data_IF_460049234319
#
_entry.id   IF_460049234319
#
_cell.length_a   1.000
_cell.length_b   1.000
_cell.length_c   1.000
_cell.angle_alpha   90.00
_cell.angle_beta   90.00
_cell.angle_gamma   90.00
#
_symmetry.space_group_name_H-M   'P 1'
#
loop_
_entity.id
_entity.type
_entity.pdbx_description
1 polymer ?
#
# COMPACT_ATOMS: atom_id res chain seq x y z
N UNK A 1 -4.82 -1.90 6.66
CA UNK A 1 -3.96 -2.42 5.14
C UNK A 1 -5.41 -2.74 4.18
N UNK A 2 -6.41 -3.63 4.47
CA UNK A 2 -7.30 -3.74 2.93
C UNK A 2 -8.06 -2.34 2.79
N UNK A 3 -8.66 -1.53 3.44
CA UNK A 3 -9.18 -0.30 3.49
C UNK A 3 -8.43 0.75 3.03
N UNK A 4 -7.10 0.67 3.28
CA UNK A 4 -6.52 1.99 2.38
C UNK A 4 -5.90 1.01 1.09
N UNK A 5 -5.81 -0.08 0.93
CA UNK A 5 -5.65 -0.71 -0.82
C UNK A 5 -6.72 -0.62 -1.55
N UNK A 6 -7.91 -0.39 -1.21
CA UNK A 6 -9.39 -0.02 -1.90
C UNK A 6 -9.47 1.11 -2.50
N UNK A 7 -9.32 1.81 -0.88
CA UNK A 7 -9.14 3.41 -1.18
C UNK A 7 -8.64 3.90 -2.50
N UNK A 8 -7.06 3.17 -2.46
CA UNK A 8 -6.24 3.71 -3.30
C UNK A 8 -6.44 3.07 -4.93
N UNK A 9 -7.11 1.70 -4.72
CA UNK A 9 -7.77 1.67 -6.44
C UNK A 9 -9.01 2.66 -6.66
N UNK A 10 -10.27 2.78 -5.66
CA UNK A 10 -10.63 3.73 -6.21
C UNK A 10 -10.39 5.33 -6.87
N UNK A 11 -9.30 5.32 -5.99
CA UNK A 11 -8.68 6.98 -6.41
C UNK A 11 -7.82 6.82 -7.54
N UNK A 12 -6.86 5.60 -7.93
CA UNK A 12 -6.14 5.79 -9.65
C UNK A 12 -7.43 5.93 -10.55
N UNK A 13 -8.97 4.79 -10.20
CA UNK A 13 -9.69 4.76 -11.34
C UNK A 13 -10.35 5.52 -11.38
N UNK A 14 -10.32 6.65 -10.62
CA UNK A 14 -10.94 8.52 -10.31
C UNK A 14 -10.15 9.36 -11.20
N UNK A 15 -8.42 8.75 -10.83
CA UNK A 15 -7.41 9.64 -11.81
C UNK A 15 -8.10 9.25 -13.26
N UNK A 16 -8.05 8.14 -13.90
CA UNK A 16 -8.00 8.03 -14.86
C UNK A 16 -8.95 8.58 -15.72
N UNK A 17 -10.56 8.38 -14.98
CA UNK A 17 -11.61 8.77 -15.88
C UNK A 17 -11.35 10.51 -15.71
N UNK A 18 -10.84 11.06 -14.96
CA UNK A 18 -11.04 11.90 -14.52
C UNK A 18 -11.62 13.28 -15.95
N UNK A 19 -12.37 14.02 -15.89
CA UNK A 19 -12.66 14.50 -17.50
C UNK A 19 -11.95 16.33 -17.19
N UNK A 20 -12.10 16.83 -16.13
CA UNK A 20 -11.53 18.13 -15.80
C UNK A 20 -10.31 17.95 -14.37
N UNK A 21 -9.07 18.90 -14.14
CA UNK A 21 -8.39 19.17 -13.35
C UNK A 21 -8.85 18.85 -11.83
N UNK A 22 -9.95 19.84 -11.99
CA UNK A 22 -10.08 19.91 -10.41
C UNK A 22 -10.80 18.43 -9.36
N UNK A 23 -11.14 17.37 -10.80
CA UNK A 23 -11.43 15.89 -10.19
C UNK A 23 -10.12 15.07 -10.18
N UNK A 24 -9.39 15.15 -10.92
CA UNK A 24 -7.58 15.16 -11.22
C UNK A 24 -6.77 15.00 -9.55
N UNK A 25 -7.15 16.60 -9.62
CA UNK A 25 -6.52 16.68 -8.28
C UNK A 25 -7.05 16.78 -6.98
N UNK A 26 -8.43 16.29 -6.78
CA UNK A 26 -8.55 15.46 -6.01
C UNK A 26 -8.90 13.82 -5.44
N UNK A 27 -8.88 13.60 -7.06
CA UNK A 27 -8.40 12.01 -6.84
C UNK A 27 -7.31 11.50 -6.22
N UNK A 28 -6.03 12.33 -6.49
CA UNK A 28 -4.78 12.52 -5.81
C UNK A 28 -4.79 12.76 -4.74
N UNK A 29 -5.44 13.77 -4.29
CA UNK A 29 -5.24 13.88 -2.36
C UNK A 29 -5.71 12.72 -2.29
N UNK A 30 -6.72 12.19 -2.67
CA UNK A 30 -7.31 10.68 -1.63
C UNK A 30 -6.40 9.82 -1.86
N UNK A 31 -5.57 9.81 -3.03
CA UNK A 31 -4.71 8.82 -2.91
C UNK A 31 -3.42 8.61 -2.55
N UNK A 32 -3.17 10.01 -2.16
CA UNK A 32 -1.96 10.15 -1.09
C UNK A 32 -2.40 9.65 0.14
N UNK A 33 -3.61 10.06 0.49
CA UNK A 33 -4.28 9.96 1.89
C UNK A 33 -3.96 8.53 2.15
N UNK A 34 -4.83 7.20 1.15
CA UNK A 34 -4.51 6.43 1.14
C UNK A 34 -3.46 5.55 0.90
N UNK A 35 -2.13 5.58 0.34
CA UNK A 35 -0.89 5.40 0.16
C UNK A 35 -0.16 5.77 1.66
N UNK A 36 -0.41 6.62 1.80
CA UNK A 36 0.02 6.80 3.57
C UNK A 36 -0.04 5.99 4.07
N UNK A 37 -1.40 5.55 4.26
CA UNK A 37 -2.38 4.67 5.82
C UNK A 37 -1.37 2.84 5.31
N UNK A 38 -1.21 2.81 3.70
CA UNK A 38 -0.77 1.77 3.69
C UNK A 38 0.82 1.42 4.12
N UNK A 39 1.59 2.35 3.94
CA UNK A 39 2.80 2.57 3.86
C UNK A 39 3.11 2.32 5.77
N UNK A 40 2.35 3.07 6.25
CA UNK A 40 2.53 3.49 7.97
C UNK A 40 1.99 2.00 8.39
N UNK A 41 1.16 1.66 7.90
CA UNK A 41 0.72 -0.05 8.27
C UNK A 41 1.78 -1.32 7.93
N UNK A 42 2.17 -0.91 6.82
CA UNK A 42 3.26 -2.00 6.30
C UNK A 42 4.33 -2.05 7.21
N UNK A 43 5.26 -0.61 7.89
CA UNK A 43 6.04 -0.60 8.44
C UNK A 43 5.90 -1.05 10.02
N UNK A 44 4.60 -0.91 10.43
CA UNK A 44 4.56 -1.09 11.93
C UNK A 44 4.32 -2.66 11.70
N UNK A 45 3.72 -3.56 10.34
CA UNK A 45 3.35 -4.55 10.67
C UNK A 45 4.98 -4.87 10.55
N UNK A 46 5.92 -4.96 9.79
CA UNK A 46 7.48 -5.37 10.07
C UNK A 46 8.06 -5.25 11.35
N UNK A 47 7.70 -4.25 11.88
CA UNK A 47 8.39 -3.59 13.26
C UNK A 47 7.72 -4.49 14.58
N UNK A 48 6.25 -5.13 14.04
CA UNK A 48 5.96 -5.93 15.17
C UNK A 48 6.45 -7.19 14.86
N UNK A 49 6.76 -8.05 13.95
CA UNK A 49 6.95 -9.45 13.56
C UNK A 49 8.12 -9.14 13.85
N UNK A 50 9.28 -8.16 13.79
CA UNK A 50 10.76 -8.49 13.63
C UNK A 50 11.49 -8.39 15.14
N UNK A 51 12.31 -9.08 15.55
CA UNK A 51 12.96 -9.15 16.76
C UNK A 51 13.97 -8.03 16.90
N UNK A 52 14.20 -7.09 18.06
CA UNK A 52 14.22 -5.47 18.13
C UNK A 52 15.70 -5.79 17.12
N UNK A 53 17.05 -6.94 17.49
CA UNK A 53 18.16 -7.00 16.88
C UNK A 53 17.98 -7.34 15.31
N UNK A 54 17.10 -7.83 14.79
CA UNK A 54 17.01 -7.90 13.71
C UNK A 54 16.01 -6.91 12.90
N UNK A 55 15.18 -6.57 13.29
CA UNK A 55 14.50 -5.17 13.20
C UNK A 55 14.78 -4.37 12.29
N UNK A 56 16.57 -3.99 12.31
CA UNK A 56 16.93 -2.86 11.32
C UNK A 56 17.10 -3.35 10.64
N UNK A 57 17.36 -4.57 10.15
CA UNK A 57 17.88 -5.19 8.78
C UNK A 57 16.49 -5.88 8.06
N UNK A 58 15.24 -5.68 8.55
CA UNK A 58 14.37 -5.91 7.95
C UNK A 58 13.35 -4.70 7.32
N UNK A 59 13.80 -3.63 8.44
CA UNK A 59 13.72 -2.15 8.00
C UNK A 59 13.93 -1.85 6.85
N UNK A 60 15.57 -1.97 6.92
CA UNK A 60 16.75 -1.81 5.69
C UNK A 60 16.23 -2.56 4.22
N UNK A 61 15.32 -3.35 4.46
CA UNK A 61 14.69 -4.48 3.39
C UNK A 61 13.62 -4.10 2.61
N UNK A 62 12.94 -3.10 3.78
CA UNK A 62 11.37 -2.49 3.28
C UNK A 62 11.47 -1.63 2.72
N UNK A 63 12.71 -0.96 3.25
CA UNK A 63 12.87 0.59 2.31
C UNK A 63 13.94 0.47 1.12
N UNK A 64 14.68 -0.56 1.46
CA UNK A 64 15.43 -1.02 -0.36
C UNK A 64 14.20 -0.88 -1.60
N UNK A 65 13.05 -1.84 -1.14
CA UNK A 65 12.14 -1.98 -2.40
C UNK A 65 11.41 -0.52 -2.24
N UNK A 66 11.43 -0.16 -1.65
CA UNK A 66 10.62 1.15 -1.36
C UNK A 66 11.26 2.16 -2.55
N UNK A 67 13.11 2.29 -2.35
CA UNK A 67 13.60 3.26 -2.98
C UNK A 67 13.82 2.52 -4.44
N UNK A 68 13.93 1.25 -4.75
CA UNK A 68 13.83 0.51 -6.02
C UNK A 68 12.45 0.85 -6.68
N UNK A 69 11.07 1.10 -5.90
CA UNK A 69 10.37 1.49 -6.73
C UNK A 69 10.14 2.89 -7.69
N UNK A 70 10.62 3.77 -6.73
CA UNK A 70 11.14 5.62 -6.76
C UNK A 70 11.90 5.13 -7.89
N UNK A 71 12.92 4.40 -7.87
CA UNK A 71 14.01 4.69 -9.00
C UNK A 71 13.43 3.93 -10.68
N UNK A 72 12.88 2.53 -10.61
CA UNK A 72 11.91 2.53 -11.92
C UNK A 72 10.62 2.44 -12.29
N UNK A 73 9.86 3.45 -11.16
CA UNK A 73 8.84 4.09 -11.33
C UNK A 73 8.70 5.09 -12.21
N UNK A 74 9.14 6.07 -12.14
CA UNK A 74 9.91 7.17 -13.20
C UNK A 74 10.56 6.96 -14.94
N UNK A 75 11.32 5.91 -14.69
CA UNK A 75 11.90 5.44 -16.04
C UNK A 75 10.57 4.43 -16.40
N UNK A 76 9.86 3.33 -15.90
CA UNK A 76 8.75 3.12 -16.82
C UNK A 76 7.79 4.16 -17.06
N UNK A 77 7.05 4.88 -16.07
CA UNK A 77 6.33 5.72 -16.36
C UNK A 77 6.90 6.35 -17.25
N UNK A 78 7.50 7.65 -17.24
CA UNK A 78 8.76 8.37 -18.21
C UNK A 78 7.92 7.82 -19.71
N UNK A 79 8.41 6.26 -20.23
CA UNK A 79 8.30 5.50 -21.30
C UNK A 79 6.72 5.64 -22.22
N UNK A 80 6.15 4.80 -20.70
CA UNK A 80 4.67 4.74 -21.08
C UNK A 80 3.90 5.80 -21.76
N UNK A 81 3.62 6.86 -20.74
CA UNK A 81 3.67 8.13 -20.87
C UNK A 81 4.18 8.92 -22.38
N UNK A 82 5.03 8.58 -22.43
CA UNK A 82 5.71 9.40 -24.20
C UNK A 82 4.89 8.18 -24.98
N UNK A 83 4.78 7.16 -24.54
CA UNK A 83 4.44 5.96 -26.04
C UNK A 83 2.87 6.22 -25.76
N UNK A 84 2.02 6.01 -24.98
CA UNK A 84 0.51 5.87 -24.82
C UNK A 84 0.12 7.10 -24.15
N UNK A 85 0.52 7.81 -23.91
CA UNK A 85 -0.06 9.13 -22.96
C UNK A 85 0.28 8.80 -21.46
N UNK A 86 -0.17 10.20 -20.69
CA UNK A 86 0.22 9.91 -19.35
C UNK A 86 -1.46 9.09 -18.60
N UNK A 87 -2.24 8.83 -18.90
CA UNK A 87 -3.27 8.18 -19.01
C UNK A 87 -2.54 6.51 -18.87
N UNK A 88 -2.11 6.10 -19.26
CA UNK A 88 -1.72 4.91 -19.30
C UNK A 88 -0.84 4.54 -17.50
N UNK A 89 -0.19 5.48 -17.25
CA UNK A 89 0.81 4.65 -15.90
C UNK A 89 -0.56 4.85 -15.06
N UNK A 90 -2.04 5.43 -15.04
CA UNK A 90 -2.88 5.08 -13.80
C UNK A 90 -2.88 3.58 -14.47
N UNK A 91 -3.17 2.82 -15.74
CA UNK A 91 -3.79 1.65 -16.13
C UNK A 91 -2.55 0.78 -15.08
N UNK A 92 -1.32 0.65 -15.63
CA UNK A 92 -0.26 0.05 -14.93
C UNK A 92 -0.06 -0.14 -13.57
N UNK A 93 -0.46 1.55 -13.20
CA UNK A 93 -0.73 1.13 -11.80
C UNK A 93 -1.36 0.55 -10.98
N UNK A 94 -3.00 0.75 -11.12
CA UNK A 94 -4.10 -0.12 -11.23
C UNK A 94 -3.71 -1.51 -11.26
N UNK A 95 -2.92 -1.98 -12.33
CA UNK A 95 -3.06 -3.69 -12.28
C UNK A 95 -1.95 -4.21 -11.49
N UNK A 96 -0.78 -3.39 -11.13
CA UNK A 96 0.03 -3.89 -9.82
C UNK A 96 -0.80 -3.76 -8.52
N UNK A 97 -1.59 -2.85 -8.39
CA UNK A 97 -2.13 -2.42 -7.31
C UNK A 97 -3.04 -3.26 -7.21
N UNK A 98 -4.24 -4.07 -8.14
CA UNK A 98 -4.44 -5.16 -7.96
C UNK A 98 -4.46 -6.24 -7.54
N UNK A 99 -3.20 -6.37 -7.81
CA UNK A 99 -2.11 -8.21 -7.86
C UNK A 99 -1.99 -7.91 -6.32
N UNK A 100 -1.43 -6.62 -5.93
CA UNK A 100 -1.08 -6.91 -4.41
C UNK A 100 -2.23 -6.78 -4.20
N UNK A 101 -3.81 -6.29 -4.00
CA UNK A 101 -4.70 -6.58 -3.23
C UNK A 101 -4.85 -7.63 -3.29
N UNK A 102 -5.16 -8.68 -4.27
CA UNK A 102 -5.26 -9.97 -4.24
C UNK A 102 -5.00 -10.86 -3.56
N UNK A 103 -3.08 -10.77 -3.80
CA UNK A 103 -1.98 -11.16 -2.69
C UNK A 103 -2.44 -11.13 -1.16
N UNK A 104 -2.27 -9.74 -0.89
CA UNK A 104 -2.63 -9.91 0.62
C UNK A 104 -3.61 -10.24 1.18
N UNK A 105 -5.01 -10.36 0.17
CA UNK A 105 -6.28 -11.25 0.90
C UNK A 105 -5.64 -13.17 0.36
N UNK A 106 -5.08 -13.56 -0.36
CA UNK A 106 -4.85 -14.86 -0.27
C UNK A 106 -4.01 -15.59 0.60
N UNK A 107 -2.48 -14.51 1.09
CA UNK A 107 -1.69 -14.77 1.78
C UNK A 107 -1.88 -14.03 3.16
N UNK A 108 -2.16 -13.12 3.69
CA UNK A 108 -2.20 -12.24 4.70
C UNK A 108 -3.27 -13.20 5.42
N UNK A 109 -3.10 -14.12 6.57
CA UNK A 109 -4.46 -14.36 7.52
C UNK A 109 -4.64 -12.77 8.34
N UNK A 110 -6.01 -12.79 7.99
CA UNK A 110 -7.42 -11.76 8.58
C UNK A 110 -6.86 -11.60 9.99
N UNK A 111 -6.35 -10.49 10.91
CA UNK A 111 -5.79 -10.17 12.02
C UNK A 111 -7.04 -10.42 13.13
N UNK A 112 -8.54 -10.28 13.06
CA UNK A 112 -9.15 -10.36 13.40
C UNK A 112 -9.07 -11.40 14.91
N UNK A 113 -8.46 -12.50 14.57
CA UNK A 113 -8.12 -13.55 15.78
C UNK A 113 -7.02 -13.50 16.56
N UNK A 114 -6.40 -12.57 16.61
CA UNK A 114 -5.49 -12.18 17.16
C UNK A 114 -5.63 -11.06 18.30
N UNK A 115 -6.70 -10.17 18.40
CA UNK A 115 -6.81 -9.26 19.25
C UNK A 115 -7.98 -9.93 20.56
N UNK A 116 -8.48 -10.98 19.97
CA UNK A 116 -9.33 -11.86 20.64
C UNK A 116 -8.35 -12.56 21.88
N UNK A 117 -7.03 -13.38 21.19
CA UNK A 117 -6.39 -13.96 21.66
C UNK A 117 -5.68 -13.47 23.15
N UNK A 118 -4.96 -12.46 22.25
CA UNK A 118 -4.32 -11.24 23.69
C UNK A 118 -5.15 -10.45 24.66
N UNK A 119 -6.54 -9.60 24.41
CA UNK A 119 -7.24 -9.81 25.21
C UNK A 119 -7.20 -10.94 25.99
N UNK A 120 -8.08 -12.19 25.61
CA UNK A 120 -8.30 -13.54 26.47
C UNK A 120 -6.55 -13.24 27.33
N UNK A 121 -5.72 -13.42 26.78
CA UNK A 121 -4.37 -13.33 27.60
C UNK A 121 -3.53 -12.09 28.61
N UNK A 122 -4.42 -11.35 28.63
CA UNK A 122 -4.52 -9.78 29.02
C UNK A 122 -5.19 -10.01 30.28
N UNK A 123 -6.38 -10.60 30.09
CA UNK A 123 -8.00 -10.55 30.77
C UNK A 123 -7.63 -11.83 32.31
N UNK A 124 -6.94 -13.10 31.40
CA UNK A 124 -6.25 -13.92 32.39
C UNK A 124 -5.32 -13.91 32.91
N UNK A 125 -4.10 -12.95 32.90
CA UNK A 125 -2.94 -12.21 33.89
C UNK A 125 -3.16 -11.29 34.64
N UNK A 126 -4.65 -11.06 34.73
CA UNK A 126 -5.13 -10.25 35.71
C UNK A 126 -6.42 -10.59 37.07
N UNK A 127 -6.49 -12.30 36.74
CA UNK A 127 -6.58 -12.64 38.22
C UNK A 127 -5.62 -13.40 38.84
#
# INVERSE_FOLDING_TARGET
MLFALSGFLLSVVGSYFSPNIHIFLVSRVLQGAFICVAQIVGQATVADIFQPNERGRATAFFYAFYFMGSLVGPTVGGQLSYRFGWRSTFIVVEILAIVLFIFYILFVPKTHDYLSYCLASVLIRRV
#
